data_IF_866785061732
#
_entry.id   IF_866785061732
#
_cell.length_a   1.000
_cell.length_b   1.000
_cell.length_c   1.000
_cell.angle_alpha   90.00
_cell.angle_beta   90.00
_cell.angle_gamma   90.00
#
_symmetry.space_group_name_H-M   'P 1'
#
loop_
_entity.id
_entity.type
_entity.pdbx_description
1 polymer ?
#
# COMPACT_ATOMS: atom_id res chain seq x y z
N UNK A 1 -8.39 -28.20 9.10
CA UNK A 1 -6.89 -27.48 9.13
C UNK A 1 -7.03 -25.72 8.84
N UNK A 2 -8.09 -25.56 7.63
CA UNK A 2 -8.53 -24.17 7.63
C UNK A 2 -8.91 -23.36 9.03
N UNK A 3 -10.32 -24.15 9.70
CA UNK A 3 -11.22 -23.36 10.57
C UNK A 3 -10.00 -23.17 11.86
N UNK A 4 -9.07 -24.33 11.37
CA UNK A 4 -7.96 -23.76 12.94
C UNK A 4 -6.63 -22.87 12.72
N UNK A 5 -6.19 -22.57 11.55
CA UNK A 5 -5.39 -21.47 11.20
C UNK A 5 -6.81 -19.74 11.53
N UNK A 6 -7.98 -19.80 10.83
CA UNK A 6 -8.67 -19.00 11.04
C UNK A 6 -9.14 -18.61 12.48
N UNK A 7 -9.07 -19.50 13.67
CA UNK A 7 -9.34 -19.73 15.27
C UNK A 7 -7.37 -19.28 15.40
N UNK A 8 -6.82 -19.50 15.03
CA UNK A 8 -5.35 -19.22 15.77
C UNK A 8 -4.88 -17.42 15.16
N UNK A 9 -5.63 -17.06 13.89
CA UNK A 9 -4.99 -15.89 13.45
C UNK A 9 -6.26 -15.12 14.59
N UNK A 10 -7.81 -14.94 14.81
CA UNK A 10 -8.42 -14.62 15.95
C UNK A 10 -8.17 -14.24 16.96
N UNK A 11 -7.70 -15.58 17.73
CA UNK A 11 -7.05 -15.22 18.85
C UNK A 11 -5.71 -14.69 18.81
N UNK A 12 -4.79 -14.41 18.14
CA UNK A 12 -3.53 -14.03 17.83
C UNK A 12 -3.97 -12.11 17.73
N UNK A 13 -5.04 -11.87 16.71
CA UNK A 13 -5.39 -10.64 16.41
C UNK A 13 -6.20 -10.16 17.64
N UNK A 14 -6.95 -10.95 18.24
CA UNK A 14 -7.52 -10.27 19.69
C UNK A 14 -6.63 -10.18 21.24
N UNK A 15 -5.51 -10.92 21.04
CA UNK A 15 -4.39 -11.33 21.94
C UNK A 15 -4.10 -9.81 21.81
N UNK A 16 -3.19 -9.55 20.74
CA UNK A 16 -2.40 -8.20 20.50
C UNK A 16 -3.30 -7.09 20.80
N UNK A 17 -4.46 -6.87 19.96
CA UNK A 17 -5.29 -5.62 20.36
C UNK A 17 -5.61 -5.38 22.08
N UNK A 18 -6.35 -6.43 22.66
CA UNK A 18 -6.03 -6.39 24.06
C UNK A 18 -4.97 -5.59 24.64
N UNK A 19 -3.91 -6.43 24.17
CA UNK A 19 -2.53 -5.91 24.96
C UNK A 19 -2.19 -4.64 24.57
N UNK A 20 -2.02 -4.18 23.49
CA UNK A 20 -2.26 -3.11 22.89
C UNK A 20 -3.04 -1.74 23.25
N UNK A 21 -4.18 -1.68 23.64
CA UNK A 21 -5.27 -0.68 23.83
C UNK A 21 -5.35 -0.64 25.30
N UNK A 22 -5.46 -2.05 26.32
CA UNK A 22 -6.06 -2.16 27.81
C UNK A 22 -4.48 -2.46 28.56
N UNK A 23 -3.37 -3.23 28.01
CA UNK A 23 -2.69 -3.84 28.89
C UNK A 23 -1.36 -2.97 29.02
N UNK A 24 -0.35 -2.18 28.18
CA UNK A 24 0.53 -1.56 28.24
C UNK A 24 1.20 -0.24 28.83
N UNK A 25 1.91 -1.13 30.49
CA UNK A 25 2.13 -0.24 31.19
C UNK A 25 3.68 -0.34 31.43
N UNK A 26 4.00 -1.53 30.24
CA UNK A 26 5.86 -1.45 30.53
C UNK A 26 6.32 -0.53 29.24
N UNK A 27 5.59 0.39 28.56
CA UNK A 27 6.28 0.95 27.28
C UNK A 27 5.64 2.42 27.26
N UNK A 28 6.25 3.41 26.93
CA UNK A 28 6.19 4.93 26.96
C UNK A 28 4.70 5.32 26.43
N UNK A 29 4.23 6.14 26.54
CA UNK A 29 3.01 6.49 25.62
C UNK A 29 2.73 7.31 24.29
N UNK A 30 4.72 7.42 23.98
CA UNK A 30 4.80 7.88 23.01
C UNK A 30 4.98 6.34 21.83
N UNK A 31 5.80 5.15 22.23
CA UNK A 31 5.95 4.36 21.82
C UNK A 31 4.46 3.48 21.51
N UNK A 32 3.58 3.27 22.67
CA UNK A 32 1.80 3.14 22.35
C UNK A 32 1.15 3.49 21.09
N UNK A 33 1.25 5.16 21.25
CA UNK A 33 0.85 5.65 20.35
C UNK A 33 1.24 5.24 18.76
N UNK A 34 2.37 5.27 18.22
CA UNK A 34 2.99 4.60 17.57
C UNK A 34 2.60 3.72 16.66
N UNK A 35 2.96 2.26 17.96
CA UNK A 35 2.57 0.92 17.80
C UNK A 35 0.79 0.92 17.31
N UNK A 36 -0.19 2.06 17.94
CA UNK A 36 -1.99 1.58 17.35
C UNK A 36 -1.51 2.34 16.46
N UNK A 37 -1.06 3.15 15.92
CA UNK A 37 -0.76 3.71 14.44
C UNK A 37 -0.40 3.22 13.55
N UNK A 38 0.48 2.47 13.73
CA UNK A 38 0.73 0.81 13.47
C UNK A 38 -0.13 -0.14 12.87
N UNK A 39 -0.60 -0.62 13.99
CA UNK A 39 -1.45 -1.73 14.11
C UNK A 39 -3.07 -1.34 13.19
N UNK A 40 -3.43 0.18 13.35
CA UNK A 40 -4.45 0.28 12.42
C UNK A 40 -4.35 0.51 10.77
N UNK A 41 -3.02 0.87 10.47
CA UNK A 41 -2.65 0.87 9.22
C UNK A 41 -2.46 -0.38 8.31
N UNK A 42 -1.30 -1.86 9.53
CA UNK A 42 -1.38 -2.88 9.32
C UNK A 42 -2.98 -3.51 8.39
N UNK A 43 -4.24 -3.00 10.00
CA UNK A 43 -5.28 -4.21 9.34
C UNK A 43 -5.89 -3.42 8.44
N UNK A 44 -6.09 -1.85 7.54
CA UNK A 44 -6.15 -1.33 6.43
C UNK A 44 -5.72 -1.57 5.59
N UNK A 45 -3.99 -2.16 5.43
CA UNK A 45 -3.43 -2.68 4.52
C UNK A 45 -3.92 -3.91 4.08
N UNK A 46 -3.74 -4.90 5.22
CA UNK A 46 -4.77 -6.14 4.59
C UNK A 46 -5.88 -5.95 4.47
N UNK A 47 -6.83 -5.37 4.66
CA UNK A 47 -8.24 -5.42 4.43
C UNK A 47 -8.71 -5.20 3.00
N UNK A 48 -8.29 -4.33 2.78
CA UNK A 48 -8.39 -3.53 1.46
C UNK A 48 -8.06 -4.23 0.33
N UNK A 49 -6.86 -4.97 -0.39
CA UNK A 49 -6.42 -6.02 -1.13
C UNK A 49 -7.20 -7.54 -0.83
N UNK A 50 -7.48 -7.70 0.45
CA UNK A 50 -8.45 -8.66 0.42
C UNK A 50 -9.56 -8.50 -0.30
N UNK A 51 -10.38 -7.66 0.11
CA UNK A 51 -11.73 -7.29 -0.51
C UNK A 51 -11.26 -7.28 -2.17
N UNK A 52 -10.18 -6.64 -2.46
CA UNK A 52 -9.85 -5.99 -4.00
C UNK A 52 -9.44 -7.67 -4.80
N UNK A 53 -9.56 -8.82 -3.91
CA UNK A 53 -9.39 -10.13 -4.68
C UNK A 53 -10.30 -10.59 -4.11
N UNK A 54 -11.20 -11.34 -3.07
CA UNK A 54 -12.41 -11.68 -3.09
C UNK A 54 -13.33 -11.31 -3.40
N UNK A 55 -13.96 -9.98 -3.78
CA UNK A 55 -14.71 -9.50 -4.73
C UNK A 55 -15.15 -10.21 -5.80
N UNK A 56 -13.83 -10.56 -6.73
CA UNK A 56 -13.25 -11.02 -8.30
C UNK A 56 -13.91 -12.58 -8.46
N UNK A 57 -13.34 -13.14 -7.16
CA UNK A 57 -13.83 -14.87 -6.94
C UNK A 57 -14.49 -14.97 -6.44
N UNK A 58 -15.22 -14.06 -5.49
CA UNK A 58 -17.08 -14.29 -4.91
C UNK A 58 -17.69 -14.40 -6.41
N UNK A 59 -17.33 -12.68 -7.19
CA UNK A 59 -18.38 -13.05 -8.61
C UNK A 59 -17.99 -14.33 -9.58
N UNK A 60 -16.75 -14.81 -9.83
CA UNK A 60 -16.91 -15.88 -10.44
C UNK A 60 -17.69 -17.13 -10.06
N UNK A 61 -17.70 -17.07 -8.35
CA UNK A 61 -18.16 -18.36 -8.39
C UNK A 61 -19.95 -18.52 -8.09
N UNK A 62 -20.50 -16.84 -7.86
CA UNK A 62 -21.85 -16.87 -8.74
C UNK A 62 -22.05 -16.90 -10.26
N UNK A 63 -21.05 -16.85 -10.75
CA UNK A 63 -21.28 -16.93 -12.32
C UNK A 63 -21.40 -18.31 -12.65
N UNK A 64 -20.47 -18.40 -12.37
CA UNK A 64 -20.44 -20.42 -12.52
C UNK A 64 -21.71 -20.71 -12.07
N UNK A 65 -22.06 -20.51 -10.73
CA UNK A 65 -23.61 -21.57 -9.98
C UNK A 65 -24.89 -20.97 -11.27
N UNK A 66 -24.69 -19.95 -11.55
CA UNK A 66 -26.06 -19.35 -12.66
C UNK A 66 -25.68 -19.60 -13.27
N UNK A 67 -24.84 -20.40 -14.02
CA UNK A 67 -24.23 -20.46 -15.56
C UNK A 67 -24.16 -18.77 -16.56
N UNK A 68 -23.88 -17.95 -15.65
CA UNK A 68 -23.54 -16.57 -16.47
C UNK A 68 -22.56 -16.25 -16.97
N UNK A 69 -22.57 -16.17 -18.17
CA UNK A 69 -20.92 -15.97 -18.91
C UNK A 69 -20.64 -15.01 -19.73
N UNK A 70 -20.57 -13.58 -18.64
CA UNK A 70 -20.37 -12.90 -19.66
C UNK A 70 -18.81 -11.81 -19.62
N UNK A 71 -18.58 -11.66 -20.87
CA UNK A 71 -16.94 -11.90 -20.87
C UNK A 71 -16.56 -10.82 -20.75
N UNK A 72 -17.03 -9.14 -20.92
CA UNK A 72 -16.62 -7.96 -20.15
C UNK A 72 -16.52 -8.19 -18.86
N UNK A 73 -17.43 -8.57 -18.37
CA UNK A 73 -17.15 -9.29 -16.29
C UNK A 73 -16.08 -9.80 -16.21
N UNK A 74 -16.49 -10.79 -17.04
CA UNK A 74 -15.14 -11.90 -17.12
C UNK A 74 -13.41 -11.53 -17.03
N UNK A 75 -13.79 -10.65 -18.07
CA UNK A 75 -12.16 -9.27 -18.44
C UNK A 75 -12.25 -8.78 -17.28
N UNK A 76 -12.38 -8.20 -16.67
CA UNK A 76 -13.07 -7.28 -15.83
C UNK A 76 -12.06 -7.54 -14.36
N UNK A 77 -12.60 -9.16 -14.15
CA UNK A 77 -12.46 -10.10 -13.16
C UNK A 77 -11.17 -10.44 -12.99
N UNK A 78 -10.71 -10.96 -13.90
CA UNK A 78 -9.38 -11.60 -14.40
C UNK A 78 -8.32 -10.50 -14.23
N UNK A 79 -8.61 -8.90 -14.64
CA UNK A 79 -7.63 -8.12 -14.36
C UNK A 79 -8.00 -7.83 -12.78
N UNK A 80 -8.79 -7.56 -12.17
CA UNK A 80 -8.77 -7.23 -10.77
C UNK A 80 -8.10 -8.28 -9.93
N UNK A 81 -7.75 -9.57 -10.30
CA UNK A 81 -7.28 -10.92 -10.00
C UNK A 81 -5.84 -10.07 -10.25
N UNK A 82 -5.56 -10.51 -11.11
CA UNK A 82 -3.88 -9.99 -11.49
C UNK A 82 -3.57 -8.56 -10.96
N UNK A 83 -4.03 -7.75 -10.84
CA UNK A 83 -3.89 -6.42 -10.49
C UNK A 83 -3.80 -6.55 -8.90
N UNK A 84 -4.35 -7.32 -8.13
CA UNK A 84 -4.40 -7.47 -6.68
C UNK A 84 -2.81 -7.03 -5.97
N UNK A 85 -1.58 -7.93 -6.74
CA UNK A 85 -0.19 -7.90 -6.11
C UNK A 85 -0.02 -6.36 -6.14
N UNK A 86 -0.36 -5.80 -7.49
CA UNK A 86 0.15 -4.18 -7.07
C UNK A 86 -0.76 -3.51 -6.24
N UNK A 87 -2.17 -3.45 -6.23
CA UNK A 87 -3.45 -2.93 -5.33
C UNK A 87 -2.52 -2.91 -3.75
N UNK A 88 -1.84 -4.48 -3.28
CA UNK A 88 -1.37 -4.37 -1.66
C UNK A 88 0.10 -3.57 -1.79
N UNK A 89 0.93 -3.48 -2.97
CA UNK A 89 2.16 -2.77 -2.61
C UNK A 89 1.66 -1.40 -2.76
N UNK A 90 0.78 -1.13 -3.15
CA UNK A 90 0.59 0.39 -3.09
C UNK A 90 -0.59 1.28 -2.36
N UNK A 91 -1.27 0.27 -1.64
CA UNK A 91 -1.71 0.40 -0.59
C UNK A 91 -0.86 0.72 0.58
N UNK A 92 -0.12 -0.83 1.05
CA UNK A 92 1.48 -0.49 1.49
C UNK A 92 2.03 1.04 2.02
N UNK A 93 2.43 1.15 0.40
CA UNK A 93 2.85 2.39 0.60
C UNK A 93 1.91 4.09 1.19
N UNK A 94 1.02 3.87 0.88
CA UNK A 94 -0.13 5.12 1.03
C UNK A 94 -0.78 4.68 2.55
N UNK A 95 -0.66 3.48 3.18
CA UNK A 95 -1.51 3.38 4.75
C UNK A 95 -0.48 3.04 5.70
N UNK A 96 1.34 3.05 5.19
CA UNK A 96 2.40 2.93 5.91
C UNK A 96 2.67 4.58 6.21
N UNK A 97 2.74 4.69 7.41
CA UNK A 97 3.55 6.28 7.30
C UNK A 97 4.74 6.41 7.10
N UNK A 98 5.85 5.77 7.47
CA UNK A 98 7.15 5.29 7.21
C UNK A 98 7.33 5.40 5.65
N UNK A 99 7.08 4.49 5.05
CA UNK A 99 6.50 4.67 4.01
C UNK A 99 6.30 5.48 2.77
N UNK A 100 5.41 6.31 2.94
CA UNK A 100 4.92 7.47 2.36
C UNK A 100 5.83 8.95 2.39
N UNK A 101 7.03 8.66 4.08
CA UNK A 101 7.44 9.76 3.95
C UNK A 101 9.01 9.52 3.13
N UNK A 102 9.72 7.99 3.38
CA UNK A 102 10.43 7.82 2.68
C UNK A 102 9.77 7.85 0.89
N UNK A 103 9.01 7.60 0.46
CA UNK A 103 8.72 7.79 -0.74
C UNK A 103 8.90 9.24 -1.31
N UNK A 104 7.87 10.47 -0.36
CA UNK A 104 7.78 11.32 -0.98
C UNK A 104 9.24 11.93 -0.56
N UNK A 105 10.12 11.98 0.31
CA UNK A 105 11.46 12.61 -0.16
C UNK A 105 12.19 11.92 -1.34
N UNK A 106 12.25 10.63 -1.93
CA UNK A 106 12.72 10.11 -2.40
C UNK A 106 12.40 11.08 -4.19
N UNK A 107 10.57 10.84 -4.25
CA UNK A 107 10.47 11.96 -5.33
C UNK A 107 10.85 13.20 -5.00
N UNK A 108 10.80 13.89 -4.11
CA UNK A 108 11.38 15.31 -4.12
C UNK A 108 12.83 15.22 -4.37
N UNK A 109 13.66 14.22 -4.04
CA UNK A 109 14.99 14.70 -4.22
C UNK A 109 15.39 14.70 -5.26
N UNK A 110 14.57 13.39 -6.18
CA UNK A 110 14.40 13.75 -7.97
C UNK A 110 14.11 14.25 -8.05
N UNK A 111 13.46 15.23 -8.04
CA UNK A 111 12.54 16.36 -8.62
C UNK A 111 13.80 17.70 -8.32
N UNK A 112 14.69 17.99 -7.34
CA UNK A 112 15.51 18.83 -7.33
C UNK A 112 16.58 18.67 -8.03
N UNK A 113 17.08 17.32 -8.42
CA UNK A 113 18.46 17.40 -8.96
C UNK A 113 18.12 17.04 -10.55
N UNK A 114 16.76 16.53 -11.00
CA UNK A 114 16.18 17.53 -12.35
C UNK A 114 16.29 18.82 -12.67
N UNK A 115 16.08 19.45 -11.86
CA UNK A 115 16.17 20.70 -11.63
C UNK A 115 17.61 21.63 -11.34
N UNK A 116 18.60 21.16 -10.75
CA UNK A 116 19.53 21.60 -10.97
C UNK A 116 20.29 20.84 -11.88
N UNK A 117 20.21 19.64 -12.50
CA UNK A 117 20.78 19.79 -14.14
C UNK A 117 20.70 20.55 -15.32
N UNK A 118 18.96 21.08 -15.10
CA UNK A 118 18.75 21.73 -16.23
C UNK A 118 18.89 23.41 -16.01
N UNK A 119 18.94 23.84 -14.87
CA UNK A 119 20.17 25.15 -14.37
C UNK A 119 20.99 24.92 -14.77
N UNK A 120 22.35 23.98 -14.73
CA UNK A 120 23.74 23.59 -15.11
C UNK A 120 23.60 23.38 -16.48
N UNK A 121 22.93 23.00 -17.22
CA UNK A 121 22.83 23.39 -18.56
C UNK A 121 22.78 24.14 -19.67
N UNK A 122 21.48 25.19 -18.80
CA UNK A 122 21.11 26.33 -19.02
C UNK A 122 22.24 27.83 -19.32
N UNK A 123 23.19 27.49 -17.59
CA UNK A 123 24.02 28.29 -17.83
C UNK A 123 25.58 28.16 -18.55
N UNK A 124 25.48 26.64 -18.69
CA UNK A 124 26.74 26.44 -19.53
C UNK A 124 26.23 26.60 -21.11
N UNK A 125 24.92 26.79 -21.54
CA UNK A 125 24.60 27.49 -22.98
C UNK A 125 24.89 29.15 -22.90
N UNK A 126 24.22 29.58 -22.17
CA UNK A 126 24.34 31.02 -21.93
C UNK A 126 26.50 31.84 -21.98
N UNK A 127 27.06 30.67 -21.36
CA UNK A 127 28.34 30.94 -21.32
C UNK A 127 28.91 30.74 -23.03
N UNK A 128 28.51 29.51 -23.40
CA UNK A 128 28.56 29.16 -25.02
C UNK A 128 29.10 30.18 -25.97
N UNK A 129 27.71 30.82 -25.41
CA UNK A 129 26.89 31.99 -26.55
C UNK A 129 28.05 33.30 -26.47
N UNK A 130 28.01 33.60 -24.90
CA UNK A 130 28.82 34.35 -24.32
C UNK A 130 30.14 34.62 -25.15
N UNK A 131 30.92 33.38 -24.93
CA UNK A 131 32.27 33.42 -25.64
C UNK A 131 32.36 33.41 -27.38
N UNK A 132 31.31 33.11 -28.19
CA UNK A 132 30.91 33.59 -29.54
C UNK A 132 30.62 34.87 -30.26
N UNK A 133 29.82 35.79 -29.60
CA UNK A 133 29.37 36.94 -29.17
C UNK A 133 30.64 37.90 -29.16
#
# INVERSE_FOLDING_TARGET
>A
MIIALLLQGCYFVFYTTYRLFFTARAISKQTQAMQRSFFKAMALQTFIPLVGLVLPVFYYYLAWSYRYYNQKFNNFAMIAIGLNGLLTTVVMIIVHRPYRTFVTQMVASRFEMKTRERSSQNKNIGRTIAVIS
#
